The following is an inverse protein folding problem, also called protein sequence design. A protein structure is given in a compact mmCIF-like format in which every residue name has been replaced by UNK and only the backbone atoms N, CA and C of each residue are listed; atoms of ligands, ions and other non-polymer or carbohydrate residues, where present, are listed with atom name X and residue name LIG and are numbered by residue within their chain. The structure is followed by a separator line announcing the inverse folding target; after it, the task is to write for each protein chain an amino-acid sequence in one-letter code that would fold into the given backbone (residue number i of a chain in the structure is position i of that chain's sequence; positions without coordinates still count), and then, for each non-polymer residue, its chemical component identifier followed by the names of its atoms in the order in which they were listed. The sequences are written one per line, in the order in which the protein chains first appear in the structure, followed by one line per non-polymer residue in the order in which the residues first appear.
data_IF_165899311754
#
_entry.id   IF_165899311754
#
_cell.length_a   1.000
_cell.length_b   1.000
_cell.length_c   1.000
_cell.angle_alpha   90.00
_cell.angle_beta   90.00
_cell.angle_gamma   90.00
#
_symmetry.space_group_name_H-M   'P 1'
#
loop_
_entity.id
_entity.type
_entity.pdbx_description
1 polymer ?
#
# COMPACT_ATOMS: atom_id res chain seq x y z
N UNK A 1 4.36 5.50 4.18
CA UNK A 1 3.55 4.38 4.72
C UNK A 1 3.90 3.47 3.26
N UNK A 2 3.17 3.89 2.11
CA UNK A 2 3.60 2.64 0.89
C UNK A 2 4.81 2.06 0.91
N UNK A 3 5.95 2.64 1.35
CA UNK A 3 7.29 1.84 1.94
C UNK A 3 7.47 0.72 2.97
N UNK A 4 6.62 1.10 3.40
CA UNK A 4 6.01 -0.05 4.93
C UNK A 4 5.74 -1.06 4.58
N UNK A 5 4.84 -1.30 3.19
CA UNK A 5 4.07 -2.55 2.71
C UNK A 5 4.61 -3.32 1.35
N UNK A 6 5.47 -1.58 0.71
CA UNK A 6 6.29 -2.13 -0.20
C UNK A 6 7.58 -3.08 0.38
N UNK A 7 8.05 -2.81 1.94
CA UNK A 7 9.13 -3.68 2.34
C UNK A 7 8.50 -4.76 3.13
N UNK A 8 7.72 -5.03 3.34
CA UNK A 8 6.98 -6.18 3.81
C UNK A 8 6.70 -7.25 2.55
N UNK A 9 6.33 -6.45 1.64
CA UNK A 9 6.10 -7.41 -0.07
C UNK A 9 7.35 -7.70 -0.53
N UNK A 10 8.57 -7.31 -0.10
CA UNK A 10 9.80 -7.31 -0.97
C UNK A 10 10.91 -8.07 0.13
N UNK A 11 10.28 -9.25 0.73
CA UNK A 11 10.93 -9.70 1.84
C UNK A 11 11.75 -9.31 2.77
N UNK A 12 11.03 -8.27 3.43
CA UNK A 12 11.47 -7.33 4.55
C UNK A 12 12.90 -6.35 3.56
N UNK A 13 13.12 -6.31 2.76
CA UNK A 13 14.04 -5.20 2.43
C UNK A 13 13.14 -3.88 1.41
N UNK A 14 14.02 -2.88 1.97
CA UNK A 14 13.33 -1.63 1.48
C UNK A 14 14.37 -1.06 0.73
N UNK A 15 13.63 -0.85 -0.86
CA UNK A 15 14.14 0.08 -1.69
C UNK A 15 14.39 1.67 -1.21
N UNK A 16 15.04 2.08 -2.05
CA UNK A 16 15.44 3.52 -2.38
C UNK A 16 14.07 4.26 -2.91
N UNK A 17 13.24 5.20 -2.84
CA UNK A 17 12.10 5.48 -3.57
C UNK A 17 12.85 6.22 -5.24
N UNK A 18 12.43 5.86 -5.81
CA UNK A 18 12.60 6.91 -7.29
C UNK A 18 10.85 7.24 -7.88
N UNK A 19 11.79 8.44 -8.37
CA UNK A 19 10.11 8.88 -9.09
C UNK A 19 10.93 9.22 -10.84
N UNK A 20 12.13 9.30 -11.22
CA UNK A 20 12.66 8.97 -12.66
C UNK A 20 12.95 7.70 -12.49
N UNK A 21 12.80 6.62 -14.12
CA UNK A 21 13.47 5.91 -14.32
C UNK A 21 14.55 5.88 -15.29
N UNK A 22 13.94 7.12 -16.22
CA UNK A 22 15.54 7.20 -17.30
C UNK A 22 15.29 8.52 -17.56
N UNK A 23 16.13 8.95 -18.79
CA UNK A 23 16.21 10.32 -19.14
C UNK A 23 16.23 9.76 -20.77
N UNK A 24 15.50 10.24 -21.74
CA UNK A 24 15.27 10.44 -22.96
C UNK A 24 15.37 11.85 -23.96
N UNK A 25 16.70 11.39 -24.51
CA UNK A 25 16.91 12.44 -25.68
C UNK A 25 15.33 13.00 -26.80
N UNK A 26 15.14 13.81 -27.71
CA UNK A 26 14.45 13.95 -28.03
C UNK A 26 14.23 13.15 -29.88
N UNK A 27 15.72 12.11 -29.83
CA UNK A 27 15.39 11.24 -30.80
C UNK A 27 15.43 10.20 -30.32
N UNK A 28 14.71 9.99 -29.05
CA UNK A 28 14.21 8.68 -28.16
C UNK A 28 15.74 7.69 -27.57
N UNK A 29 17.08 8.42 -27.92
CA UNK A 29 18.01 7.47 -27.21
C UNK A 29 18.17 7.54 -25.71
N UNK A 30 18.06 6.79 -25.11
CA UNK A 30 18.52 6.69 -23.19
C UNK A 30 19.44 7.05 -23.39
N UNK A 31 19.76 8.53 -22.64
CA UNK A 31 20.95 9.08 -21.89
C UNK A 31 21.42 8.56 -20.99
N UNK A 32 20.26 8.29 -19.74
CA UNK A 32 20.65 7.70 -18.69
C UNK A 32 19.73 6.78 -18.27
N UNK A 33 19.79 5.41 -17.51
CA UNK A 33 18.74 4.81 -16.63
C UNK A 33 19.28 5.31 -14.96
N UNK A 34 18.32 4.92 -14.48
CA UNK A 34 18.67 5.19 -13.01
C UNK A 34 17.96 3.64 -12.23
N UNK A 35 19.26 2.90 -11.65
CA UNK A 35 18.74 1.80 -11.06
C UNK A 35 18.22 1.19 -9.81
N UNK A 36 17.66 0.75 -9.75
CA UNK A 36 16.61 0.27 -8.32
C UNK A 36 17.97 -0.28 -6.95
N UNK A 37 18.07 0.72 -6.33
CA UNK A 37 18.81 0.34 -5.08
C UNK A 37 18.22 -0.10 -4.00
N UNK A 38 18.92 -0.79 -2.99
CA UNK A 38 18.58 -1.09 -1.70
C UNK A 38 18.94 0.29 -0.84
N UNK A 39 17.52 0.40 0.00
CA UNK A 39 18.45 0.87 1.63
C UNK A 39 18.57 0.36 2.23
N UNK A 40 17.96 -0.69 2.35
CA UNK A 40 18.21 -1.69 3.76
C UNK A 40 17.08 -2.85 3.85
N UNK A 41 17.78 -3.66 4.58
CA UNK A 41 16.92 -4.83 5.36
C UNK A 41 16.08 -4.41 6.84
N UNK A 42 14.83 -4.34 6.51
CA UNK A 42 14.23 -3.96 7.64
C UNK A 42 13.35 -4.67 8.60
N UNK A 43 13.30 -6.22 8.24
CA UNK A 43 12.66 -7.44 8.52
C UNK A 43 13.41 -8.44 8.21
N UNK A 44 13.51 -10.08 8.43
CA UNK A 44 13.78 -10.93 8.05
C UNK A 44 12.75 -11.18 7.38
N UNK A 45 12.87 -12.42 6.13
CA UNK A 45 11.87 -12.99 5.10
C UNK A 45 10.91 -13.22 5.65
N UNK A 46 11.28 -13.86 6.89
CA UNK A 46 10.34 -14.90 7.94
C UNK A 46 9.39 -13.84 8.70
N UNK A 47 9.91 -12.85 8.88
CA UNK A 47 9.04 -11.88 9.55
C UNK A 47 7.98 -11.14 8.45
N UNK A 48 8.51 -10.64 7.17
CA UNK A 48 7.75 -10.36 6.06
C UNK A 48 6.26 -11.30 6.24
N UNK A 49 6.64 -12.41 5.74
CA UNK A 49 5.81 -13.71 5.04
C UNK A 49 4.62 -13.57 6.61
N UNK A 50 5.32 -13.44 7.87
CA UNK A 50 4.47 -13.88 9.15
C UNK A 50 3.55 -12.82 8.90
N UNK A 51 3.79 -11.40 8.45
CA UNK A 51 2.94 -10.19 8.52
C UNK A 51 1.99 -10.15 7.06
N UNK A 52 2.81 -10.63 6.01
CA UNK A 52 1.91 -11.07 4.99
C UNK A 52 0.57 -11.61 5.47
N UNK A 53 0.76 -12.50 5.59
CA UNK A 53 -0.10 -13.22 6.33
C UNK A 53 -1.21 -12.98 7.51
N UNK A 54 -0.59 -12.19 8.28
CA UNK A 54 -1.47 -10.99 9.15
C UNK A 54 -2.56 -10.46 8.56
N UNK A 55 -1.87 -9.99 6.94
CA UNK A 55 -2.51 -8.60 6.57
C UNK A 55 -2.94 -9.29 5.49
N UNK A 56 -2.83 -9.98 5.12
CA UNK A 56 -4.30 -11.60 4.20
C UNK A 56 -4.96 -11.92 5.09
N UNK A 57 -5.17 -12.31 6.27
CA UNK A 57 -6.29 -12.16 7.29
C UNK A 57 -7.13 -11.28 7.35
N UNK A 58 -6.57 -10.13 7.74
CA UNK A 58 -6.93 -8.30 7.67
C UNK A 58 -8.08 -8.23 6.68
N UNK A 59 -7.40 -8.18 5.75
CA UNK A 59 -8.66 -8.19 4.51
C UNK A 59 -9.50 -9.74 3.75
N UNK A 60 -9.35 -10.40 4.18
CA UNK A 60 -10.09 -12.00 3.87
C UNK A 60 -11.19 -11.68 4.95
N UNK A 61 -11.05 -11.75 6.18
CA UNK A 61 -12.28 -11.91 7.18
C UNK A 61 -11.55 -11.09 8.29
N UNK A 62 -11.16 -9.61 8.43
CA UNK A 62 -10.77 -8.32 9.08
C UNK A 62 -11.43 -7.39 8.80
N UNK A 63 -10.83 -6.52 9.94
CA UNK A 63 -11.56 -4.84 9.48
C UNK A 63 -11.30 -4.36 8.95
N UNK A 64 -10.13 -4.87 7.59
CA UNK A 64 -9.64 -4.57 6.16
C UNK A 64 -10.74 -4.71 5.22
N UNK A 65 -11.43 -5.44 5.27
CA UNK A 65 -12.23 -6.26 4.02
C UNK A 65 -12.73 -5.15 2.75
N UNK A 66 -12.76 -4.23 3.22
CA UNK A 66 -13.09 -3.10 2.39
C UNK A 66 -12.20 -3.09 0.75
N UNK A 67 -10.93 -3.93 1.22
CA UNK A 67 -9.56 -3.88 0.32
C UNK A 67 -9.54 -5.30 -0.52
N UNK A 68 -10.87 -5.49 -0.58
CA UNK A 68 -10.85 -6.94 -1.79
C UNK A 68 -11.02 -7.01 -2.57
N UNK A 69 -10.15 -7.75 -3.17
CA UNK A 69 -10.54 -7.67 -4.96
C UNK A 69 -10.60 -8.80 -5.18
N UNK A 70 -11.97 -9.06 -6.10
CA UNK A 70 -11.90 -10.59 -6.88
C UNK A 70 -11.19 -11.52 -7.44
N UNK A 71 -10.38 -12.55 -6.98
CA UNK A 71 -9.74 -13.62 -7.27
C UNK A 71 -8.30 -13.18 -7.06
N UNK A 72 -7.81 -12.13 -6.29
CA UNK A 72 -6.65 -11.66 -5.94
C UNK A 72 -6.30 -11.59 -4.20
N UNK A 73 -5.55 -12.54 -3.53
CA UNK A 73 -5.17 -12.48 -2.55
C UNK A 73 -4.41 -10.84 -2.49
N UNK A 74 -5.24 -9.89 -1.32
CA UNK A 74 -4.76 -8.75 -0.62
C UNK A 74 -4.34 -8.96 0.90
N UNK A 75 -2.70 -8.23 0.75
CA UNK A 75 -2.62 -8.03 2.27
C UNK A 75 -3.01 -6.40 2.64
N UNK A 76 -3.60 -6.48 3.31
CA UNK A 76 -3.86 -4.78 4.12
C UNK A 76 -3.68 -4.40 5.29
N UNK A 77 -3.60 -3.38 6.03
CA UNK A 77 -4.23 -3.04 7.28
C UNK A 77 -4.41 -1.44 7.33
N UNK A 78 -5.94 -1.49 7.69
CA UNK A 78 -6.26 -0.21 8.17
C UNK A 78 -6.28 0.86 9.20
N UNK A 79 -5.70 2.00 9.42
CA UNK A 79 -5.83 2.71 10.51
C UNK A 79 -6.95 3.96 10.32
N UNK A 80 -7.16 4.42 11.81
CA UNK A 80 -7.61 5.50 11.76
C UNK A 80 -6.91 6.23 13.12
N UNK A 81 -6.62 7.67 13.03
CA UNK A 81 -6.15 8.35 13.75
C UNK A 81 -7.00 9.28 14.12
N UNK A 82 -7.15 9.43 15.25
CA UNK A 82 -7.76 10.42 16.57
C UNK A 82 -6.87 11.77 16.37
N UNK A 83 -6.86 12.54 15.78
CA UNK A 83 -6.66 13.86 15.82
C UNK A 83 -6.67 14.42 17.14
N UNK A 84 -8.19 14.42 18.28
CA UNK A 84 -8.20 14.60 19.33
C UNK A 84 -9.82 15.03 19.87
N UNK A 85 -10.27 15.06 20.59
CA UNK A 85 -11.58 14.84 21.15
C UNK A 85 -13.16 15.33 20.01
N UNK A 86 -12.98 16.27 19.90
CA UNK A 86 -13.89 17.23 18.72
C UNK A 86 -13.45 17.32 17.39
N UNK A 87 -12.34 16.81 16.39
CA UNK A 87 -11.33 16.87 15.71
C UNK A 87 -11.92 15.75 14.81
N UNK A 88 -12.20 15.73 13.25
CA UNK A 88 -12.49 14.82 12.68
C UNK A 88 -10.94 13.73 12.29
N UNK A 89 -11.45 11.97 12.44
CA UNK A 89 -10.53 11.23 11.70
C UNK A 89 -9.53 11.51 10.83
N UNK A 90 -8.64 10.69 11.15
CA UNK A 90 -7.83 10.48 9.85
C UNK A 90 -7.83 9.34 9.20
N UNK A 91 -8.20 8.86 8.18
CA UNK A 91 -8.42 7.31 7.73
C UNK A 91 -7.23 6.97 6.85
N UNK A 92 -6.67 5.89 7.29
CA UNK A 92 -5.73 5.13 6.51
C UNK A 92 -5.86 3.89 5.89
N UNK A 93 -5.27 3.52 5.06
CA UNK A 93 -4.82 1.60 4.29
C UNK A 93 -3.74 1.59 3.87
N UNK A 94 -3.11 0.93 4.39
CA UNK A 94 -1.93 0.50 3.18
C UNK A 94 -2.01 -0.75 3.14
N UNK A 95 -0.94 -1.50 2.01
CA UNK A 95 -1.16 -2.73 1.56
C UNK A 95 -0.58 -3.28 0.37
N UNK A 96 -0.65 -4.04 -0.44
CA UNK A 96 0.21 -4.54 -1.60
C UNK A 96 -1.01 -6.01 -1.88
N UNK A 97 -1.10 -6.18 -3.39
CA UNK A 97 -1.19 -7.00 -4.05
C UNK A 97 -0.21 -7.65 -5.81
N UNK A 98 -0.11 -8.80 -5.71
CA UNK A 98 -1.02 -9.89 -5.44
C UNK A 98 -0.16 -10.16 -3.79
N UNK A 99 -0.73 -10.97 -2.69
CA UNK A 99 -0.07 -11.08 -1.82
C UNK A 99 0.99 -12.07 -1.46
N UNK A 100 0.88 -12.86 -3.19
CA UNK A 100 2.12 -13.93 -3.51
C UNK A 100 3.24 -13.44 -4.17
N UNK A 101 2.90 -12.82 -5.14
CA UNK A 101 3.59 -11.95 -6.24
C UNK A 101 3.21 -10.61 -6.23
N UNK A 102 3.72 -9.96 -5.69
CA UNK A 102 3.44 -8.56 -5.18
C UNK A 102 4.15 -7.65 -6.28
N UNK A 103 3.16 -6.97 -7.00
CA UNK A 103 3.20 -5.94 -7.94
C UNK A 103 3.03 -4.65 -7.90
N UNK A 104 2.29 -4.33 -6.62
CA UNK A 104 1.95 -2.83 -6.39
C UNK A 104 1.37 -2.56 -5.22
N UNK A 105 2.13 -1.86 -4.32
CA UNK A 105 1.89 -1.53 -3.03
C UNK A 105 1.59 0.03 -2.81
N UNK A 106 0.82 0.18 -2.05
CA UNK A 106 -0.58 1.08 -1.48
C UNK A 106 -0.34 1.88 -0.33
N UNK A 107 -0.40 3.13 -0.45
CA UNK A 107 -1.08 4.05 0.84
C UNK A 107 -1.98 4.93 0.31
N UNK A 108 -3.11 5.08 1.44
CA UNK A 108 -4.07 6.02 1.17
C UNK A 108 -4.14 6.74 2.06
N UNK A 109 -4.21 7.97 2.41
CA UNK A 109 -5.21 8.94 3.05
C UNK A 109 -6.01 9.90 2.86
N UNK A 110 -6.77 9.71 4.09
CA UNK A 110 -8.33 10.65 3.48
C UNK A 110 -8.57 11.41 5.05
N UNK A 111 -8.57 12.60 4.73
CA UNK A 111 -8.77 13.36 6.14
C UNK A 111 -10.12 13.61 6.35
N UNK A 112 -10.52 14.41 7.46
CA UNK A 112 -11.31 15.06 7.88
C UNK A 112 -12.83 13.86 7.90
N UNK A 113 -12.51 12.61 7.94
CA UNK A 113 -12.96 11.43 8.22
C UNK A 113 -13.96 11.00 6.76
N UNK A 114 -13.55 12.10 5.54
CA UNK A 114 -14.00 11.45 4.27
C UNK A 114 -14.84 12.51 4.47
N UNK A 115 -15.09 13.61 5.19
CA UNK A 115 -16.56 14.25 5.30
C UNK A 115 -17.27 14.19 6.12
N UNK A 116 -17.26 12.71 6.82
CA UNK A 116 -18.04 12.33 8.14
C UNK A 116 -17.76 12.68 9.60
N UNK A 117 -16.54 13.24 9.43
CA UNK A 117 -15.63 13.99 11.00
C UNK A 117 -15.47 12.75 11.40
N UNK A 118 -15.79 12.41 12.84
CA UNK A 118 -15.41 11.05 13.48
C UNK A 118 -16.21 9.87 13.07
N UNK A 119 -17.09 9.97 12.43
CA UNK A 119 -18.52 8.81 11.74
C UNK A 119 -17.35 7.96 10.46
N UNK A 120 -16.16 8.63 10.23
CA UNK A 120 -15.96 8.01 8.86
C UNK A 120 -15.14 6.41 9.47
N UNK A 121 -14.77 6.02 8.17
CA UNK A 121 -14.75 4.55 8.56
C UNK A 121 -13.42 4.35 7.52
N UNK A 122 -11.93 4.06 8.07
CA UNK A 122 -11.06 3.36 6.80
C UNK A 122 -11.52 2.06 6.09
N UNK A 123 -11.86 1.11 6.62
CA UNK A 123 -12.84 -0.24 5.67
C UNK A 123 -13.68 0.68 4.82
N UNK A 124 -14.66 1.20 5.08
CA UNK A 124 -15.75 1.79 4.02
C UNK A 124 -14.81 3.16 3.00
N UNK A 125 -13.77 3.49 3.56
CA UNK A 125 -14.03 4.60 2.45
C UNK A 125 -12.31 4.75 2.11
N UNK A 126 -11.00 4.40 2.57
CA UNK A 126 -9.28 4.26 2.24
C UNK A 126 -9.26 3.13 1.46
N UNK A 127 -9.73 2.01 2.22
CA UNK A 127 -9.66 0.27 1.69
C UNK A 127 -10.38 0.40 0.11
N UNK A 128 -11.63 0.73 0.23
CA UNK A 128 -11.95 0.87 -1.25
C UNK A 128 -10.95 1.19 -2.65
N UNK A 129 -10.76 2.74 -1.98
CA UNK A 129 -10.16 3.53 -3.25
C UNK A 129 -8.43 2.56 -3.08
N UNK A 130 -8.27 1.95 -2.22
CA UNK A 130 -6.41 1.30 -2.03
C UNK A 130 -7.07 0.13 -3.53
N UNK A 131 -8.13 -0.64 -3.00
CA UNK A 131 -8.66 -1.73 -3.65
C UNK A 131 -8.49 -1.16 -5.10
N UNK A 132 -9.53 -0.46 -5.84
CA UNK A 132 -9.46 0.47 -6.94
C UNK A 132 -7.96 0.88 -7.46
N UNK A 133 -7.37 1.27 -7.02
CA UNK A 133 -6.06 1.59 -7.42
C UNK A 133 -5.32 0.63 -7.60
N UNK A 134 -4.99 -0.58 -6.72
CA UNK A 134 -4.54 -1.77 -6.86
C UNK A 134 -5.08 -2.91 -8.14
N UNK A 135 -6.29 -2.93 -8.31
CA UNK A 135 -7.02 -3.77 -9.21
C UNK A 135 -6.72 -3.07 -10.64
N UNK A 136 -6.51 -1.06 -10.81
CA UNK A 136 -6.09 -0.85 -12.41
C UNK A 136 -4.76 -0.79 -12.37
N UNK A 137 -4.04 -1.31 -11.36
CA UNK A 137 -2.61 -1.41 -11.43
C UNK A 137 -2.37 -3.28 -12.14
N UNK A 138 -3.19 -3.87 -11.80
CA UNK A 138 -3.24 -5.44 -11.91
C UNK A 138 -3.81 -6.12 -13.33
N UNK A 139 -4.17 -4.88 -13.87
CA UNK A 139 -5.34 -4.91 -14.72
C UNK A 139 -4.67 -4.95 -16.44
N UNK A 140 -3.31 -4.01 -15.95
CA UNK A 140 -2.41 -3.64 -17.15
C UNK A 140 -1.59 -4.99 -17.56
#
# INVERSE_FOLDING_TARGET
MALVSAGIANEGIVMNPRMVDSVIAADLTEQQRFDDTEFGRAVTAEIAASMTSMMVANVQSGVASGATIDGVDVAGKTGTAENGVEDPYTLWFTGFAPADDPRVAVAVVVENGGGLGQSGSSNRIAAPIAAKVMEAVLSR
#
